data_IF_932008594513
#
_entry.id   IF_932008594513
#
_cell.length_a   1.000
_cell.length_b   1.000
_cell.length_c   1.000
_cell.angle_alpha   90.00
_cell.angle_beta   90.00
_cell.angle_gamma   90.00
#
_symmetry.space_group_name_H-M   'P 1'
#
loop_
_entity.id
_entity.type
_entity.pdbx_description
1 polymer ?
2 non-polymer ?
3 non-polymer ?
4 water ?
#
# COMPACT_ATOMS: atom_id res chain seq x y z
N UNK A 4 -1.79 16.10 18.99
CA UNK A 4 -2.65 15.86 17.85
C UNK A 4 -1.79 15.78 16.61
N UNK A 5 -0.58 15.25 16.78
CA UNK A 5 0.23 14.91 15.62
C UNK A 5 -0.54 14.02 14.65
N UNK A 6 -0.42 14.32 13.36
CA UNK A 6 -0.89 13.43 12.31
C UNK A 6 0.22 12.45 11.94
N UNK A 7 -0.07 11.14 11.93
CA UNK A 7 0.91 10.16 11.49
C UNK A 7 1.21 10.40 10.02
N UNK A 8 2.43 10.13 9.59
CA UNK A 8 2.81 10.41 8.20
C UNK A 8 2.06 9.52 7.22
N UNK A 9 2.07 9.97 5.99
CA UNK A 9 1.44 9.27 4.86
C UNK A 9 2.53 8.56 4.07
N UNK A 10 2.45 7.23 4.01
CA UNK A 10 3.35 6.40 3.22
C UNK A 10 2.68 6.05 1.90
N UNK A 11 3.31 6.41 0.80
CA UNK A 11 2.79 6.03 -0.51
C UNK A 11 3.88 6.09 -1.55
N UNK A 12 3.68 5.32 -2.62
CA UNK A 12 4.67 5.21 -3.68
C UNK A 12 4.02 4.60 -4.90
N UNK A 13 4.74 4.67 -6.00
CA UNK A 13 4.43 3.99 -7.23
C UNK A 13 5.71 3.38 -7.74
N UNK A 14 5.60 2.22 -8.38
CA UNK A 14 6.76 1.54 -8.94
C UNK A 14 6.78 1.63 -10.46
N UNK A 15 7.98 1.77 -10.99
CA UNK A 15 8.23 1.75 -12.41
C UNK A 15 9.05 0.50 -12.71
N UNK A 16 8.47 -0.43 -13.48
CA UNK A 16 9.17 -1.66 -13.79
C UNK A 16 9.70 -1.63 -15.22
N UNK A 17 10.86 -2.25 -15.41
CA UNK A 17 11.51 -2.34 -16.73
C UNK A 17 12.20 -3.70 -16.73
N UNK A 18 11.48 -4.72 -17.19
CA UNK A 18 11.93 -6.08 -17.04
C UNK A 18 12.01 -6.43 -15.56
N UNK A 19 13.18 -6.86 -15.12
CA UNK A 19 13.40 -7.16 -13.71
C UNK A 19 13.87 -5.97 -12.91
N UNK A 20 14.10 -4.81 -13.54
CA UNK A 20 14.55 -3.63 -12.81
C UNK A 20 13.35 -2.80 -12.39
N UNK A 21 13.44 -2.20 -11.21
CA UNK A 21 12.35 -1.43 -10.62
C UNK A 21 12.90 -0.13 -10.07
N UNK A 22 12.13 0.94 -10.21
CA UNK A 22 12.43 2.23 -9.60
C UNK A 22 11.19 2.69 -8.83
N UNK A 23 11.40 3.37 -7.71
CA UNK A 23 10.31 3.86 -6.88
C UNK A 23 10.14 5.36 -7.04
N UNK A 24 8.89 5.77 -7.18
CA UNK A 24 8.50 7.17 -7.05
C UNK A 24 7.87 7.26 -5.68
N UNK A 25 8.41 8.11 -4.83
CA UNK A 25 7.99 8.16 -3.44
C UNK A 25 7.06 9.35 -3.25
N UNK A 26 5.82 9.08 -2.87
CA UNK A 26 4.82 10.12 -2.64
C UNK A 26 4.56 10.35 -1.16
N UNK A 27 5.43 9.83 -0.29
CA UNK A 27 5.22 9.92 1.15
C UNK A 27 5.48 11.34 1.64
N UNK A 28 4.74 11.73 2.67
CA UNK A 28 4.85 13.08 3.21
C UNK A 28 4.18 13.10 4.56
N UNK A 29 4.46 14.16 5.31
CA UNK A 29 3.82 14.40 6.61
C UNK A 29 3.03 15.71 6.50
N UNK A 30 1.73 15.66 6.78
CA UNK A 30 0.86 16.82 6.59
C UNK A 30 1.20 17.95 7.52
N UNK A 31 1.72 17.64 8.72
CA UNK A 31 1.94 18.61 9.78
C UNK A 31 3.40 18.63 10.25
N UNK A 32 4.31 18.01 9.52
CA UNK A 32 5.70 17.98 9.94
C UNK A 32 6.61 17.58 8.81
N UNK A 33 7.58 16.73 9.12
CA UNK A 33 8.55 16.28 8.12
C UNK A 33 8.82 14.80 8.31
N UNK A 34 9.22 14.14 7.23
CA UNK A 34 9.71 12.77 7.28
C UNK A 34 11.19 12.76 7.62
N UNK A 35 11.58 11.80 8.47
CA UNK A 35 12.95 11.69 8.92
C UNK A 35 13.65 10.46 8.35
N UNK A 36 12.93 9.41 8.01
CA UNK A 36 13.57 8.19 7.54
C UNK A 36 12.57 7.36 6.76
N UNK A 37 13.13 6.42 6.02
CA UNK A 37 12.46 5.53 5.08
C UNK A 37 13.00 4.13 5.25
N UNK A 38 12.11 3.13 5.21
CA UNK A 38 12.52 1.74 5.34
C UNK A 38 11.77 0.92 4.30
N UNK A 39 12.49 0.44 3.30
CA UNK A 39 11.92 -0.36 2.23
C UNK A 39 12.28 -1.84 2.39
N UNK A 40 11.31 -2.70 2.08
CA UNK A 40 11.53 -4.13 1.95
C UNK A 40 11.02 -4.49 0.55
N UNK A 41 11.91 -5.02 -0.30
CA UNK A 41 11.54 -5.28 -1.68
C UNK A 41 10.88 -6.63 -1.88
N UNK A 42 10.75 -7.43 -0.83
CA UNK A 42 10.03 -8.68 -0.92
C UNK A 42 10.84 -9.87 -1.39
N UNK A 43 12.13 -9.65 -1.68
CA UNK A 43 13.05 -10.69 -2.14
C UNK A 43 14.26 -10.81 -1.21
N UNK A 44 14.14 -10.34 0.03
CA UNK A 44 15.24 -10.40 0.97
C UNK A 44 16.14 -9.18 0.95
N UNK A 45 15.86 -8.22 0.08
CA UNK A 45 16.64 -6.99 -0.01
C UNK A 45 15.85 -5.81 0.54
N UNK A 46 16.56 -4.91 1.20
CA UNK A 46 15.97 -3.79 1.92
C UNK A 46 16.79 -2.53 1.63
N UNK A 47 16.22 -1.36 1.95
CA UNK A 47 16.88 -0.08 1.68
C UNK A 47 16.37 1.01 2.62
N UNK A 48 17.27 1.95 2.93
CA UNK A 48 16.94 3.16 3.68
C UNK A 48 16.88 4.40 2.79
N UNK A 49 17.01 4.23 1.48
CA UNK A 49 16.95 5.38 0.59
C UNK A 49 15.51 5.84 0.36
N UNK A 50 15.38 7.12 0.02
CA UNK A 50 14.07 7.71 -0.23
C UNK A 50 13.44 7.13 -1.49
N UNK A 51 14.18 7.06 -2.59
CA UNK A 51 13.65 6.66 -3.90
C UNK A 51 14.62 5.69 -4.52
N UNK A 52 14.68 4.46 -4.01
CA UNK A 52 15.68 3.49 -4.48
C UNK A 52 15.35 2.94 -5.86
N UNK A 53 16.40 2.45 -6.51
CA UNK A 53 16.28 1.65 -7.72
C UNK A 53 16.89 0.31 -7.37
N UNK A 54 16.27 -0.77 -7.86
CA UNK A 54 16.77 -2.10 -7.56
C UNK A 54 16.41 -3.01 -8.72
N UNK A 55 16.92 -4.24 -8.64
CA UNK A 55 16.60 -5.25 -9.63
C UNK A 55 16.38 -6.58 -8.94
N UNK A 56 15.38 -7.32 -9.40
CA UNK A 56 15.16 -8.69 -8.98
C UNK A 56 16.05 -9.59 -9.83
N UNK A 57 16.49 -10.71 -9.23
CA UNK A 57 17.29 -11.68 -9.97
C UNK A 57 16.44 -12.73 -10.68
N UNK A 58 15.16 -12.81 -10.36
CA UNK A 58 14.24 -13.72 -11.04
C UNK A 58 12.85 -13.10 -11.13
N UNK A 59 12.12 -13.53 -12.16
CA UNK A 59 10.75 -13.09 -12.37
C UNK A 59 9.88 -13.51 -11.18
N UNK A 60 8.78 -12.79 -10.99
CA UNK A 60 7.78 -13.21 -10.03
C UNK A 60 6.93 -12.04 -9.54
N UNK A 61 6.02 -12.36 -8.62
CA UNK A 61 5.21 -11.40 -7.89
C UNK A 61 5.85 -11.19 -6.53
N UNK A 62 6.01 -9.94 -6.14
CA UNK A 62 6.64 -9.59 -4.88
C UNK A 62 5.80 -8.52 -4.20
N UNK A 63 5.83 -8.53 -2.87
CA UNK A 63 5.24 -7.46 -2.08
C UNK A 63 6.36 -6.50 -1.69
N UNK A 64 6.20 -5.22 -2.07
CA UNK A 64 7.13 -4.15 -1.72
C UNK A 64 6.50 -3.33 -0.61
N UNK A 65 7.26 -3.09 0.45
CA UNK A 65 6.78 -2.38 1.63
C UNK A 65 7.62 -1.14 1.89
N UNK A 66 6.94 -0.05 2.29
CA UNK A 66 7.62 1.16 2.69
C UNK A 66 7.06 1.63 4.02
N UNK A 67 7.95 1.82 4.99
CA UNK A 67 7.61 2.44 6.26
C UNK A 67 8.30 3.79 6.34
N UNK A 68 7.54 4.83 6.69
CA UNK A 68 8.10 6.17 6.90
C UNK A 68 7.87 6.60 8.34
N UNK A 69 8.76 7.47 8.82
CA UNK A 69 8.72 7.99 10.18
C UNK A 69 8.74 9.52 10.15
N UNK A 70 7.93 10.17 10.99
CA UNK A 70 7.89 11.62 11.04
C UNK A 70 8.79 12.17 12.16
N UNK A 71 8.81 13.50 12.28
CA UNK A 71 9.66 14.25 13.21
C UNK A 71 9.32 14.00 14.67
N UNK A 72 8.15 13.38 14.94
CA UNK A 72 7.75 13.00 16.29
C UNK A 72 7.91 11.52 16.57
N UNK A 73 8.35 10.74 15.59
CA UNK A 73 8.53 9.31 15.72
C UNK A 73 7.32 8.48 15.34
N UNK A 74 6.27 9.09 14.82
CA UNK A 74 5.12 8.33 14.36
C UNK A 74 5.45 7.69 13.01
N UNK A 75 4.81 6.54 12.75
CA UNK A 75 5.09 5.76 11.55
C UNK A 75 3.81 5.38 10.80
N UNK A 76 4.01 4.97 9.55
CA UNK A 76 2.96 4.31 8.79
C UNK A 76 3.64 3.47 7.74
N UNK A 77 2.97 2.40 7.35
CA UNK A 77 3.49 1.44 6.37
C UNK A 77 2.45 1.26 5.27
N UNK A 78 2.92 1.30 4.04
CA UNK A 78 2.11 0.99 2.86
C UNK A 78 2.83 -0.06 2.05
N UNK A 79 2.09 -1.06 1.57
CA UNK A 79 2.68 -2.11 0.73
C UNK A 79 1.91 -2.23 -0.56
N UNK A 80 2.58 -2.73 -1.62
CA UNK A 80 1.94 -2.98 -2.90
C UNK A 80 2.56 -4.22 -3.52
N UNK A 81 1.72 -5.09 -4.11
CA UNK A 81 2.28 -6.16 -4.94
C UNK A 81 2.72 -5.60 -6.30
N UNK A 82 3.74 -6.24 -6.87
CA UNK A 82 4.22 -5.94 -8.21
C UNK A 82 4.58 -7.26 -8.88
N UNK A 83 4.57 -7.23 -10.19
CA UNK A 83 4.95 -8.38 -10.98
C UNK A 83 6.07 -7.96 -11.92
N UNK A 84 7.12 -8.77 -11.98
CA UNK A 84 8.21 -8.53 -12.91
C UNK A 84 8.42 -9.77 -13.74
N UNK A 85 8.75 -9.56 -15.00
CA UNK A 85 8.96 -10.64 -15.94
C UNK A 85 10.30 -10.44 -16.61
N UNK A 86 10.94 -11.55 -16.96
CA UNK A 86 12.17 -11.43 -17.77
C UNK A 86 11.80 -10.83 -19.12
N UNK A 87 12.60 -9.92 -19.68
CA UNK A 87 12.27 -9.30 -20.97
C UNK A 87 12.15 -10.31 -22.12
N UNK B 4 0.27 -7.90 -22.63
CA UNK B 4 -0.42 -6.71 -23.09
C UNK B 4 -1.31 -6.14 -22.00
N UNK B 5 -2.04 -6.98 -21.27
CA UNK B 5 -2.90 -6.45 -20.22
C UNK B 5 -2.07 -5.69 -19.20
N UNK B 6 -2.54 -4.52 -18.81
CA UNK B 6 -1.95 -3.79 -17.69
C UNK B 6 -2.60 -4.26 -16.39
N UNK B 7 -1.78 -4.65 -15.41
CA UNK B 7 -2.36 -5.08 -14.15
C UNK B 7 -3.04 -3.91 -13.45
N UNK B 8 -4.12 -4.18 -12.73
CA UNK B 8 -4.86 -3.10 -12.06
C UNK B 8 -4.05 -2.49 -10.93
N UNK B 9 -4.48 -1.31 -10.50
CA UNK B 9 -3.87 -0.55 -9.41
C UNK B 9 -4.83 -0.53 -8.22
N UNK B 10 -4.40 -1.09 -7.09
CA UNK B 10 -5.19 -1.02 -5.87
C UNK B 10 -4.67 0.18 -5.09
N UNK B 11 -5.60 1.05 -4.67
CA UNK B 11 -5.19 2.22 -3.90
C UNK B 11 -6.40 2.71 -3.10
N UNK B 12 -6.17 3.16 -1.87
CA UNK B 12 -7.25 3.65 -1.03
C UNK B 12 -6.71 4.61 0.02
N UNK B 13 -7.63 5.33 0.66
CA UNK B 13 -7.33 6.19 1.80
C UNK B 13 -8.44 5.97 2.80
N UNK B 14 -8.10 6.04 4.09
CA UNK B 14 -9.04 5.83 5.18
C UNK B 14 -9.37 7.14 5.87
N UNK B 15 -10.63 7.26 6.29
CA UNK B 15 -11.10 8.35 7.15
C UNK B 15 -11.54 7.71 8.44
N UNK B 16 -10.93 8.10 9.57
CA UNK B 16 -11.24 7.52 10.86
C UNK B 16 -12.08 8.49 11.69
N UNK B 17 -12.96 7.93 12.51
CA UNK B 17 -13.86 8.72 13.37
C UNK B 17 -14.05 7.88 14.62
N UNK B 18 -13.17 8.08 15.60
CA UNK B 18 -13.09 7.21 16.75
C UNK B 18 -12.67 5.83 16.30
N UNK B 19 -13.48 4.83 16.64
CA UNK B 19 -13.22 3.45 16.23
C UNK B 19 -13.84 3.10 14.90
N UNK B 20 -14.59 4.01 14.30
CA UNK B 20 -15.21 3.75 13.00
C UNK B 20 -14.33 4.27 11.86
N UNK B 21 -14.38 3.54 10.74
CA UNK B 21 -13.54 3.84 9.58
C UNK B 21 -14.37 3.74 8.31
N UNK B 22 -14.12 4.64 7.35
CA UNK B 22 -14.68 4.51 6.02
C UNK B 22 -13.57 4.65 4.98
N UNK B 23 -13.71 3.98 3.84
CA UNK B 23 -12.70 3.97 2.79
C UNK B 23 -13.05 4.88 1.62
N UNK B 24 -12.04 5.57 1.09
CA UNK B 24 -12.11 6.18 -0.24
C UNK B 24 -11.29 5.28 -1.15
N UNK B 25 -11.88 4.79 -2.25
CA UNK B 25 -11.22 3.82 -3.15
C UNK B 25 -10.65 4.54 -4.39
N UNK B 26 -9.34 4.50 -4.57
CA UNK B 26 -8.66 5.12 -5.72
C UNK B 26 -8.18 4.07 -6.71
N UNK B 27 -8.69 2.85 -6.58
CA UNK B 27 -8.25 1.76 -7.44
C UNK B 27 -8.79 1.98 -8.85
N UNK B 28 -8.04 1.51 -9.83
CA UNK B 28 -8.44 1.71 -11.21
C UNK B 28 -7.68 0.70 -12.05
N UNK B 29 -8.14 0.53 -13.29
CA UNK B 29 -7.46 -0.28 -14.29
C UNK B 29 -7.16 0.65 -15.47
N UNK B 30 -5.91 0.67 -15.95
CA UNK B 30 -5.53 1.61 -17.01
C UNK B 30 -6.20 1.29 -18.34
N UNK B 31 -6.52 0.02 -18.60
CA UNK B 31 -6.91 -0.42 -19.92
C UNK B 31 -8.28 -1.07 -20.01
N UNK B 32 -8.77 -1.69 -18.95
CA UNK B 32 -10.05 -2.35 -18.92
C UNK B 32 -10.87 -1.81 -17.77
N UNK B 33 -11.44 -2.69 -16.95
CA UNK B 33 -12.21 -2.23 -15.81
C UNK B 33 -11.95 -3.14 -14.62
N UNK B 34 -12.17 -2.59 -13.42
CA UNK B 34 -12.14 -3.39 -12.22
C UNK B 34 -13.47 -4.10 -12.08
N UNK B 35 -13.40 -5.35 -11.67
CA UNK B 35 -14.59 -6.17 -11.54
C UNK B 35 -14.90 -6.53 -10.09
N UNK B 36 -13.92 -6.53 -9.18
CA UNK B 36 -14.23 -6.90 -7.81
C UNK B 36 -13.16 -6.41 -6.85
N UNK B 37 -13.56 -6.42 -5.57
CA UNK B 37 -12.82 -5.84 -4.46
C UNK B 37 -12.88 -6.80 -3.27
N UNK B 38 -11.75 -6.99 -2.60
CA UNK B 38 -11.67 -7.87 -1.42
C UNK B 38 -10.87 -7.18 -0.34
N UNK B 39 -11.55 -6.82 0.74
CA UNK B 39 -10.95 -6.12 1.87
C UNK B 39 -10.75 -7.04 3.06
N UNK B 40 -9.62 -6.85 3.75
CA UNK B 40 -9.36 -7.44 5.05
C UNK B 40 -9.02 -6.29 5.98
N UNK B 41 -9.81 -6.10 7.04
CA UNK B 41 -9.63 -4.92 7.87
C UNK B 41 -8.58 -5.12 8.96
N UNK B 42 -8.01 -6.31 9.07
CA UNK B 42 -6.95 -6.55 10.03
C UNK B 42 -7.40 -6.93 11.41
N UNK B 43 -8.72 -7.05 11.61
CA UNK B 43 -9.31 -7.45 12.88
C UNK B 43 -10.19 -8.68 12.73
N UNK B 44 -9.98 -9.46 11.69
CA UNK B 44 -10.81 -10.64 11.45
C UNK B 44 -12.05 -10.40 10.63
N UNK B 45 -12.29 -9.17 10.21
CA UNK B 45 -13.46 -8.81 9.43
C UNK B 45 -13.05 -8.47 8.00
N UNK B 46 -13.94 -8.82 7.05
CA UNK B 46 -13.70 -8.71 5.63
C UNK B 46 -14.93 -8.14 4.91
N UNK B 47 -14.73 -7.72 3.65
CA UNK B 47 -15.80 -7.12 2.85
C UNK B 47 -15.50 -7.29 1.36
N UNK B 48 -16.57 -7.40 0.55
CA UNK B 48 -16.47 -7.35 -0.90
C UNK B 48 -16.98 -6.04 -1.50
N UNK B 49 -17.31 -5.04 -0.67
CA UNK B 49 -17.79 -3.75 -1.14
C UNK B 49 -16.66 -2.91 -1.70
N UNK B 50 -17.02 -2.01 -2.62
CA UNK B 50 -16.02 -1.11 -3.21
C UNK B 50 -15.50 -0.13 -2.15
N UNK B 51 -16.40 0.51 -1.40
CA UNK B 51 -16.04 1.57 -0.46
C UNK B 51 -16.73 1.31 0.88
N UNK B 52 -16.24 0.33 1.63
CA UNK B 52 -16.91 -0.08 2.87
C UNK B 52 -16.73 0.91 4.02
N UNK B 53 -17.64 0.83 4.95
CA UNK B 53 -17.53 1.44 6.25
C UNK B 53 -17.57 0.34 7.30
N UNK B 54 -16.73 0.44 8.31
CA UNK B 54 -16.68 -0.58 9.35
C UNK B 54 -16.33 0.06 10.68
N UNK B 55 -16.44 -0.74 11.74
CA UNK B 55 -16.07 -0.34 13.09
C UNK B 55 -15.08 -1.36 13.67
N UNK B 56 -14.04 -0.87 14.33
CA UNK B 56 -13.21 -1.70 15.21
C UNK B 56 -13.80 -1.74 16.62
N UNK B 57 -13.66 -2.88 17.29
CA UNK B 57 -14.19 -2.98 18.65
C UNK B 57 -13.19 -2.51 19.70
N UNK B 58 -11.94 -2.30 19.32
CA UNK B 58 -10.96 -1.80 20.27
C UNK B 58 -10.00 -0.89 19.55
N UNK B 59 -9.42 0.03 20.31
CA UNK B 59 -8.41 0.93 19.79
C UNK B 59 -7.20 0.11 19.33
N UNK B 60 -6.41 0.68 18.45
CA UNK B 60 -5.13 0.07 18.11
C UNK B 60 -4.66 0.42 16.70
N UNK B 61 -3.51 -0.16 16.36
CA UNK B 61 -2.98 -0.07 14.99
C UNK B 61 -3.31 -1.36 14.25
N UNK B 62 -3.81 -1.22 13.04
CA UNK B 62 -4.25 -2.33 12.21
C UNK B 62 -3.70 -2.16 10.80
N UNK B 63 -3.47 -3.28 10.12
CA UNK B 63 -3.15 -3.26 8.71
C UNK B 63 -4.42 -3.60 7.93
N UNK B 64 -4.79 -2.70 7.00
CA UNK B 64 -5.94 -2.90 6.13
C UNK B 64 -5.45 -3.27 4.74
N UNK B 65 -6.06 -4.28 4.16
CA UNK B 65 -5.65 -4.79 2.86
C UNK B 65 -6.80 -4.72 1.87
N UNK B 66 -6.48 -4.35 0.64
CA UNK B 66 -7.41 -4.34 -0.46
C UNK B 66 -6.78 -5.04 -1.65
N UNK B 67 -7.49 -6.04 -2.18
CA UNK B 67 -7.13 -6.69 -3.44
C UNK B 67 -8.21 -6.36 -4.46
N UNK B 68 -7.78 -5.96 -5.65
CA UNK B 68 -8.69 -5.67 -6.76
C UNK B 68 -8.36 -6.61 -7.91
N UNK B 69 -9.38 -6.90 -8.71
CA UNK B 69 -9.31 -7.79 -9.86
C UNK B 69 -9.83 -7.07 -11.09
N UNK B 70 -9.14 -7.22 -12.23
CA UNK B 70 -9.59 -6.61 -13.49
C UNK B 70 -10.38 -7.62 -14.32
N UNK B 71 -10.88 -7.14 -15.47
CA UNK B 71 -11.75 -7.94 -16.36
C UNK B 71 -11.02 -9.11 -17.03
N UNK B 72 -9.70 -9.12 -16.97
CA UNK B 72 -8.91 -10.24 -17.46
C UNK B 72 -8.46 -11.19 -16.37
N UNK B 73 -8.84 -10.92 -15.11
CA UNK B 73 -8.49 -11.75 -13.99
C UNK B 73 -7.21 -11.40 -13.28
N UNK B 74 -6.53 -10.36 -13.70
CA UNK B 74 -5.30 -9.95 -13.02
C UNK B 74 -5.65 -9.25 -11.73
N UNK B 75 -4.76 -9.35 -10.73
CA UNK B 75 -5.01 -8.82 -9.40
C UNK B 75 -3.87 -7.93 -8.95
N UNK B 76 -4.15 -7.07 -7.96
CA UNK B 76 -3.12 -6.30 -7.31
C UNK B 76 -3.61 -6.03 -5.89
N UNK B 77 -2.68 -6.01 -4.92
CA UNK B 77 -3.01 -5.81 -3.51
C UNK B 77 -2.21 -4.67 -2.92
N UNK B 78 -2.90 -3.78 -2.19
CA UNK B 78 -2.24 -2.71 -1.45
C UNK B 78 -2.70 -2.81 0.00
N UNK B 79 -1.76 -2.56 0.92
CA UNK B 79 -2.11 -2.52 2.34
C UNK B 79 -1.63 -1.21 2.93
N UNK B 80 -2.32 -0.78 3.98
CA UNK B 80 -1.96 0.42 4.71
C UNK B 80 -2.22 0.19 6.19
N UNK B 81 -1.26 0.62 7.01
CA UNK B 81 -1.55 0.71 8.44
C UNK B 81 -2.42 1.92 8.73
N UNK B 82 -3.23 1.80 9.77
CA UNK B 82 -4.05 2.87 10.31
C UNK B 82 -4.05 2.74 11.84
N UNK B 83 -4.39 3.82 12.52
CA UNK B 83 -4.52 3.80 13.97
C UNK B 83 -5.87 4.39 14.34
N UNK B 84 -6.59 3.73 15.23
CA UNK B 84 -7.85 4.24 15.74
C UNK B 84 -7.74 4.33 17.26
N UNK B 85 -8.37 5.36 17.81
CA UNK B 85 -8.31 5.62 19.24
C UNK B 85 -9.73 5.79 19.75
N UNK B 86 -9.90 5.45 21.01
CA UNK B 86 -11.17 5.71 21.69
C UNK B 86 -11.37 7.23 21.77
N UNK B 87 -12.55 7.75 21.42
CA UNK B 87 -12.71 9.21 21.46
C UNK B 87 -12.56 9.79 22.87
X LIG C 1 3.25 14.30 11.71
X LIG D 1 -1.34 14.70 2.07
X LIG E 1 9.39 20.69 4.46
X LIG F 1 3.76 -9.31 -19.33
X LIG G 1 -6.14 -4.47 -17.00
X LIG H 1 -3.31 4.98 -13.42
X LIG I 1 -0.40 5.82 -13.31
#
# INVERSE_FOLDING_TARGET
>A
GAMENQAPVANFELKTDGLSVSAFNYSHDEDGELVSYAWDFGNGQMSSEMAPSWSYTRAGQYTVSLTVTDDKGATNTTTRTTQVEVP
>B
GAMENQAPVANFELKTDGLSVSAFNYSHDEDGELVSYAWDFGNGQMSSEMAPSWSYTRAGQYTVSLTVTDDKGATNTTTRTTQVEVP
>C hetero
1 CA CA
>D hetero
1 ZN ZN
>E hetero
1 ZN ZN
>F hetero
1 ZN ZN
>G hetero
1 CA CA
>H hetero
1 ZN ZN
>I hetero
1 ZN ZN
#
